data_IF_160408473293
#
_entry.id   IF_160408473293
#
_cell.length_a   1.000
_cell.length_b   1.000
_cell.length_c   1.000
_cell.angle_alpha   90.00
_cell.angle_beta   90.00
_cell.angle_gamma   90.00
#
_symmetry.space_group_name_H-M   'P 1'
#
loop_
_entity.id
_entity.type
_entity.pdbx_description
1 polymer ?
#
# COMPACT_ATOMS: atom_id res chain seq x y z
N UNK A 1 10.04 11.44 -21.12
CA UNK A 1 10.81 10.90 -20.33
C UNK A 1 9.71 9.35 -20.44
N UNK A 2 10.80 8.62 -20.79
CA UNK A 2 9.86 6.92 -20.86
C UNK A 2 9.84 6.31 -19.43
N UNK A 3 8.22 6.08 -18.92
CA UNK A 3 7.75 5.50 -17.86
C UNK A 3 8.06 4.06 -17.68
N UNK A 4 9.74 3.74 -17.04
CA UNK A 4 9.75 2.08 -17.32
C UNK A 4 9.37 1.27 -15.78
N UNK A 5 7.84 0.60 -16.22
CA UNK A 5 7.53 -0.09 -15.11
C UNK A 5 8.07 -1.47 -14.88
N UNK A 6 8.08 -1.64 -13.76
CA UNK A 6 8.51 -3.34 -13.55
C UNK A 6 6.88 -3.97 -13.61
N UNK A 7 6.56 -4.71 -14.70
CA UNK A 7 5.78 -5.31 -14.49
C UNK A 7 6.06 -6.77 -14.63
N UNK A 8 4.93 -8.04 -13.84
CA UNK A 8 5.43 -9.38 -14.25
C UNK A 8 3.92 -9.80 -14.44
N UNK A 9 4.03 -10.36 -15.90
CA UNK A 9 2.91 -11.02 -16.77
C UNK A 9 2.46 -11.64 -15.62
N UNK A 10 1.41 -11.85 -15.12
CA UNK A 10 0.69 -13.15 -14.40
C UNK A 10 -0.42 -12.87 -15.17
N UNK A 11 -1.33 -13.95 -15.43
CA UNK A 11 -2.67 -14.22 -15.64
C UNK A 11 -3.82 -14.50 -14.61
N UNK A 12 -4.60 -13.52 -13.86
CA UNK A 12 -5.98 -13.54 -13.15
C UNK A 12 -6.92 -13.97 -14.29
N UNK A 13 -8.21 -14.49 -13.33
CA UNK A 13 -9.57 -14.04 -13.98
C UNK A 13 -10.20 -12.78 -13.85
N UNK A 14 -10.30 -11.96 -14.57
CA UNK A 14 -10.59 -10.88 -14.43
C UNK A 14 -12.05 -10.49 -13.72
N UNK A 15 -12.14 -11.03 -12.43
CA UNK A 15 -13.55 -11.02 -12.01
C UNK A 15 -13.80 -9.53 -10.95
N UNK A 16 -15.19 -9.28 -10.76
CA UNK A 16 -15.44 -8.54 -9.98
C UNK A 16 -14.69 -8.32 -8.36
N UNK A 17 -13.83 -9.43 -7.93
CA UNK A 17 -13.72 -9.58 -6.46
C UNK A 17 -11.96 -9.27 -6.75
N UNK A 18 -11.34 -9.89 -7.63
CA UNK A 18 -9.95 -9.79 -7.98
C UNK A 18 -9.90 -8.06 -8.58
N UNK A 19 -10.46 -7.45 -9.18
CA UNK A 19 -10.61 -5.86 -9.04
C UNK A 19 -11.16 -5.04 -7.67
N UNK A 20 -11.62 -5.48 -6.71
CA UNK A 20 -11.96 -5.03 -5.87
C UNK A 20 -10.50 -5.13 -4.84
N UNK A 21 -10.16 -6.14 -4.95
CA UNK A 21 -8.86 -6.55 -4.22
C UNK A 21 -7.66 -5.22 -4.96
N UNK A 22 -7.52 -5.28 -5.87
CA UNK A 22 -6.61 -4.58 -6.42
C UNK A 22 -6.54 -3.12 -6.16
N UNK A 23 -7.88 -2.60 -6.51
CA UNK A 23 -8.60 -1.03 -6.11
C UNK A 23 -8.04 -0.89 -4.35
N UNK A 24 -8.54 -1.61 -3.30
CA UNK A 24 -8.19 -1.93 -2.14
C UNK A 24 -6.81 -1.24 -1.50
N UNK A 25 -5.98 -2.58 -2.02
CA UNK A 25 -4.53 -2.60 -2.16
C UNK A 25 -4.34 -0.94 -2.89
N UNK A 26 -4.59 -0.69 -4.20
CA UNK A 26 -4.34 1.04 -4.21
C UNK A 26 -4.24 1.83 -3.51
N UNK A 27 -5.66 1.87 -3.00
CA UNK A 27 -6.19 2.59 -1.63
C UNK A 27 -5.68 2.30 -0.31
N UNK A 28 -5.22 1.43 0.11
CA UNK A 28 -3.94 1.50 0.80
C UNK A 28 -2.70 2.11 1.36
N UNK A 29 -1.80 1.73 -0.62
CA UNK A 29 -0.77 2.36 -0.62
C UNK A 29 -0.99 3.59 -0.33
N UNK A 30 -1.62 4.60 -1.33
CA UNK A 30 -2.10 5.93 -1.58
C UNK A 30 -2.31 6.36 0.35
N UNK A 31 -2.85 5.51 1.12
CA UNK A 31 -2.65 6.08 2.26
C UNK A 31 -2.29 5.75 2.91
N UNK A 32 -0.71 5.30 2.66
CA UNK A 32 0.39 5.04 3.28
C UNK A 32 1.65 6.18 2.94
N UNK A 33 1.53 6.42 1.56
CA UNK A 33 1.62 7.37 0.83
C UNK A 33 1.76 9.00 1.77
N UNK A 34 0.77 9.05 1.55
CA UNK A 34 0.01 10.58 2.08
C UNK A 34 0.18 10.73 3.71
N UNK A 35 0.49 9.42 4.17
CA UNK A 35 0.78 9.81 5.81
C UNK A 35 2.06 10.02 6.02
N UNK A 36 3.11 9.08 5.09
CA UNK A 36 4.12 9.44 4.97
C UNK A 36 5.16 10.81 4.60
N UNK A 37 3.79 11.36 3.90
CA UNK A 37 4.34 12.72 3.37
C UNK A 37 4.00 14.16 4.61
N UNK A 38 2.82 13.26 4.97
CA UNK A 38 2.57 14.22 5.75
C UNK A 38 3.13 14.22 7.32
N UNK A 39 3.87 13.28 7.49
CA UNK A 39 4.46 13.20 9.06
C UNK A 39 6.06 13.62 8.56
N UNK A 40 6.22 13.20 7.58
CA UNK A 40 8.07 13.30 7.01
C UNK A 40 8.47 12.30 6.94
N UNK A 41 7.95 10.97 7.13
CA UNK A 41 8.21 9.87 7.37
C UNK A 41 9.10 8.83 6.19
N UNK A 42 10.09 8.30 6.39
CA UNK A 42 10.12 7.06 5.43
C UNK A 42 10.86 5.54 5.70
N UNK A 43 10.85 5.64 7.30
CA UNK A 43 11.09 4.12 7.98
C UNK A 43 9.92 3.53 7.78
N UNK A 44 10.04 2.08 7.37
CA UNK A 44 9.16 1.03 7.37
C UNK A 44 8.67 1.13 9.01
N UNK A 45 9.64 0.98 9.68
CA UNK A 45 9.06 0.17 11.16
C UNK A 45 8.16 1.70 11.66
N UNK A 46 8.72 2.56 11.35
CA UNK A 46 7.80 4.35 12.37
C UNK A 46 6.56 4.64 11.37
N UNK A 47 6.96 3.86 10.27
CA UNK A 47 5.33 4.98 8.95
C UNK A 47 4.41 3.23 9.70
N UNK A 48 4.97 2.19 9.74
CA UNK A 48 3.58 1.40 10.22
C UNK A 48 3.34 1.57 11.59
N UNK A 49 3.94 1.74 12.54
CA UNK A 49 3.75 2.16 13.81
C UNK A 49 2.67 3.29 13.91
N UNK A 50 2.85 4.09 12.80
CA UNK A 50 2.13 5.53 13.25
C UNK A 50 0.46 5.13 12.48
N UNK A 51 0.20 4.22 11.67
CA UNK A 51 -0.32 3.80 10.47
C UNK A 51 -1.76 2.56 11.01
N UNK A 52 -0.77 1.91 11.64
CA UNK A 52 -1.66 0.85 11.88
C UNK A 52 -2.92 0.43 12.39
N UNK A 53 -3.27 1.44 13.77
CA UNK A 53 -4.64 1.59 14.12
C UNK A 53 -5.54 2.24 13.37
N UNK A 54 -5.25 3.06 12.82
CA UNK A 54 -6.29 3.41 11.50
C UNK A 54 -6.61 3.35 10.61
N UNK A 55 -5.37 2.13 10.01
CA UNK A 55 -5.27 0.91 9.27
C UNK A 55 -6.74 0.36 9.21
N UNK A 56 -6.49 -0.55 10.32
CA UNK A 56 -7.36 -1.72 11.23
C UNK A 56 -8.56 -0.81 10.70
N UNK A 57 -8.77 0.00 11.39
CA UNK A 57 -10.06 0.56 11.15
C UNK A 57 -10.89 1.06 9.73
N UNK A 58 -10.00 1.48 9.06
CA UNK A 58 -10.10 1.67 7.72
C UNK A 58 -10.28 0.00 6.71
N UNK A 59 -9.66 -0.71 7.47
CA UNK A 59 -9.92 -2.32 6.12
C UNK A 59 -9.94 -3.26 7.56
N UNK A 60 -10.82 -3.63 8.29
CA UNK A 60 -11.24 -4.15 9.33
C UNK A 60 -11.57 -5.64 8.18
N UNK A 61 -11.99 -5.82 7.19
CA UNK A 61 -11.81 -7.32 6.67
C UNK A 61 -10.62 -7.64 6.26
N UNK A 62 -9.74 -7.09 6.11
CA UNK A 62 -8.25 -7.68 5.39
C UNK A 62 -7.24 -8.09 6.96
N UNK A 63 -6.31 -8.94 6.26
CA UNK A 63 -5.57 -9.24 7.64
C UNK A 63 -4.53 -8.25 7.54
N UNK A 64 -3.91 -8.28 8.86
CA UNK A 64 -3.35 -6.85 9.20
C UNK A 64 -1.61 -7.17 8.74
N UNK A 65 -1.08 -8.16 7.70
CA UNK A 65 -0.67 -8.44 6.90
C UNK A 65 -0.32 -7.36 5.40
N UNK A 66 -1.71 -7.21 5.13
CA UNK A 66 -2.09 -5.60 4.10
C UNK A 66 -1.08 -4.57 4.84
N UNK A 67 -1.25 -3.97 6.06
CA UNK A 67 -0.30 -3.25 6.60
C UNK A 67 0.65 -3.04 5.98
N UNK A 68 1.30 -3.95 6.28
CA UNK A 68 3.11 -4.44 5.98
C UNK A 68 3.72 -4.35 4.49
N UNK A 69 2.56 -4.52 3.59
CA UNK A 69 3.09 -4.82 2.33
C UNK A 69 2.60 -3.15 2.11
N UNK A 70 1.47 -2.56 2.42
CA UNK A 70 1.54 -1.60 1.65
C UNK A 70 2.49 -0.40 2.31
N UNK A 71 2.93 -0.30 3.69
CA UNK A 71 3.79 0.51 4.31
C UNK A 71 4.98 0.10 3.58
N UNK A 72 5.00 -1.06 2.90
CA UNK A 72 6.72 -1.69 2.32
C UNK A 72 6.71 -0.80 0.77
N UNK A 73 5.88 -0.67 0.12
CA UNK A 73 5.50 -0.23 -1.02
C UNK A 73 5.38 1.08 -1.24
N UNK A 74 4.66 1.98 -0.01
CA UNK A 74 4.79 3.29 -0.17
C UNK A 74 6.14 3.71 0.61
N UNK A 75 6.75 2.97 1.29
CA UNK A 75 8.13 3.56 1.43
C UNK A 75 9.29 3.35 0.60
N UNK A 76 8.98 2.43 0.30
CA UNK A 76 10.12 2.26 -1.27
C UNK A 76 9.85 3.21 -2.66
N UNK A 77 8.79 3.50 -2.48
CA UNK A 77 8.34 4.69 -3.59
C UNK A 77 9.06 6.24 -3.51
N UNK A 78 9.06 6.41 -1.50
CA UNK A 78 9.40 7.67 -1.31
C UNK A 78 11.08 7.85 -0.46
N UNK A 79 11.59 6.64 -0.81
CA UNK A 79 13.41 6.81 -0.25
C UNK A 79 13.51 6.89 -1.70
N UNK A 80 14.31 7.91 -1.81
CA UNK A 80 15.73 8.40 -2.55
C UNK A 80 16.67 7.39 -2.74
#
# INVERSE_FOLDING_TARGET
MVEVVMSVPFRYEASGEVRRALEDFRDMVNFCIQRALELGVTSFARLRDLVYEEFKARWPSYASHYCHLAVRVATSMLKA
#
